data_IF_643670650704
#
_entry.id   IF_643670650704
#
_cell.length_a   1.000
_cell.length_b   1.000
_cell.length_c   1.000
_cell.angle_alpha   90.00
_cell.angle_beta   90.00
_cell.angle_gamma   90.00
#
_symmetry.space_group_name_H-M   'P 1'
#
loop_
_entity.id
_entity.type
_entity.pdbx_description
1 polymer ?
#
# COMPACT_ATOMS: atom_id res chain seq x y z
N UNK A 1 5.92 11.88 -8.48
CA UNK A 1 6.35 10.60 -7.96
C UNK A 1 6.67 9.80 -8.75
N UNK A 2 6.38 9.32 -10.14
CA UNK A 2 6.99 8.81 -11.18
C UNK A 2 8.80 9.13 -11.45
N UNK A 3 9.45 10.74 -11.43
CA UNK A 3 10.93 11.00 -11.30
C UNK A 3 11.26 10.28 -10.07
N UNK A 4 10.72 10.07 -8.91
CA UNK A 4 11.62 9.92 -7.65
C UNK A 4 11.37 7.97 -7.72
N UNK A 5 10.92 7.57 -8.04
CA UNK A 5 10.87 5.89 -8.75
C UNK A 5 11.94 5.43 -10.00
N UNK A 6 11.96 6.69 -10.89
CA UNK A 6 12.66 6.51 -12.13
C UNK A 6 14.26 6.58 -11.19
N UNK A 7 14.35 7.57 -10.66
CA UNK A 7 15.69 7.85 -9.78
C UNK A 7 16.29 6.84 -9.45
N UNK A 8 15.41 6.28 -8.15
CA UNK A 8 15.46 5.03 -7.44
C UNK A 8 15.63 3.77 -8.28
N UNK A 9 15.11 3.98 -9.53
CA UNK A 9 15.27 2.31 -10.29
C UNK A 9 17.01 2.62 -10.92
N UNK A 10 17.51 3.82 -11.04
CA UNK A 10 19.02 4.40 -11.63
C UNK A 10 19.95 4.14 -10.57
N UNK A 11 19.36 4.28 -8.98
CA UNK A 11 20.47 3.70 -7.97
C UNK A 11 20.44 2.61 -7.94
N UNK A 12 19.59 1.79 -7.69
CA UNK A 12 19.33 0.10 -7.95
C UNK A 12 20.13 -0.67 -9.07
N UNK A 13 20.12 0.46 -10.30
CA UNK A 13 20.50 -0.58 -11.29
C UNK A 13 22.11 0.08 -11.18
N UNK A 14 22.76 0.78 -10.48
CA UNK A 14 23.99 1.15 -10.31
C UNK A 14 24.15 0.72 -9.44
N UNK A 15 24.21 0.00 -7.92
CA UNK A 15 24.40 -0.61 -7.04
C UNK A 15 24.27 -2.24 -7.47
N UNK A 16 23.29 -2.89 -8.09
CA UNK A 16 23.30 -3.97 -8.47
C UNK A 16 24.80 -4.30 -9.34
N UNK A 17 25.15 -3.26 -10.77
CA UNK A 17 26.45 -3.29 -11.31
C UNK A 17 27.45 -3.33 -10.85
N UNK A 18 27.77 -2.62 -9.50
CA UNK A 18 28.76 -2.64 -8.51
C UNK A 18 28.94 -3.99 -7.81
N UNK A 19 27.62 -4.84 -7.61
CA UNK A 19 27.79 -6.72 -7.12
C UNK A 19 27.71 -7.42 -8.45
N UNK A 20 27.55 -7.07 -9.80
CA UNK A 20 27.92 -7.93 -10.97
C UNK A 20 26.66 -8.33 -11.52
N UNK A 21 25.30 -7.94 -10.81
CA UNK A 21 24.14 -8.41 -10.83
C UNK A 21 23.39 -7.96 -11.75
N UNK A 22 22.74 -8.44 -13.39
CA UNK A 22 22.17 -8.03 -13.76
C UNK A 22 20.23 -7.79 -13.19
N UNK A 23 20.64 -6.25 -13.63
CA UNK A 23 18.91 -5.87 -12.62
C UNK A 23 18.15 -4.93 -13.43
N UNK A 24 17.22 -5.63 -14.03
CA UNK A 24 16.25 -4.26 -15.27
C UNK A 24 15.33 -4.17 -14.08
N UNK A 25 14.76 -2.78 -14.53
CA UNK A 25 13.78 -1.47 -13.86
C UNK A 25 13.06 -1.06 -14.39
N UNK A 26 11.77 -1.60 -14.31
CA UNK A 26 10.75 -1.52 -15.29
C UNK A 26 9.70 -0.09 -14.67
N UNK A 27 9.29 0.72 -15.11
CA UNK A 27 8.38 1.63 -14.61
C UNK A 27 6.91 1.34 -14.71
N UNK A 28 6.00 1.20 -14.57
CA UNK A 28 4.28 0.90 -15.19
C UNK A 28 3.50 1.98 -14.40
N UNK A 29 3.21 3.09 -15.01
CA UNK A 29 2.17 4.04 -14.36
C UNK A 29 0.90 3.64 -14.76
N UNK A 30 -0.18 3.44 -14.21
CA UNK A 30 -1.28 3.37 -14.35
C UNK A 30 -2.48 4.61 -13.88
N UNK A 31 -3.38 5.16 -14.41
CA UNK A 31 -4.66 5.62 -13.70
C UNK A 31 -5.52 4.84 -12.62
N UNK A 32 -5.31 3.74 -13.07
CA UNK A 32 -6.06 2.86 -12.26
C UNK A 32 -5.87 1.27 -12.60
N UNK A 33 -6.18 0.14 -11.65
CA UNK A 33 -5.99 -1.11 -11.90
C UNK A 33 -6.66 -2.16 -12.80
N UNK A 34 -7.79 -1.44 -13.05
CA UNK A 34 -8.59 -2.09 -14.55
C UNK A 34 -7.70 -2.32 -15.82
N UNK A 35 -7.08 -1.23 -16.10
CA UNK A 35 -5.98 -1.04 -16.67
C UNK A 35 -5.00 -1.96 -17.04
N UNK A 36 -4.43 -2.32 -16.39
CA UNK A 36 -3.36 -3.22 -16.05
C UNK A 36 -3.81 -4.44 -16.43
N UNK A 37 -2.47 -4.83 -17.34
CA UNK A 37 -2.67 -6.12 -18.23
C UNK A 37 -1.42 -7.10 -18.07
N UNK A 38 -1.35 -8.41 -18.43
CA UNK A 38 -0.04 -9.10 -17.98
C UNK A 38 0.96 -8.97 -19.28
N UNK A 39 0.88 -8.25 -19.86
CA UNK A 39 1.47 -7.84 -21.28
C UNK A 39 2.58 -6.41 -21.24
N UNK A 40 1.75 -5.74 -20.05
CA UNK A 40 2.89 -4.99 -19.57
C UNK A 40 3.60 -4.89 -18.57
N UNK A 41 3.49 -6.47 -18.27
CA UNK A 41 4.45 -6.99 -17.24
C UNK A 41 5.62 -8.20 -17.79
N UNK A 42 6.67 -7.54 -18.05
CA UNK A 42 7.73 -8.15 -18.90
C UNK A 42 8.18 -9.38 -18.23
N UNK A 43 7.27 -10.45 -18.14
CA UNK A 43 7.40 -11.97 -17.77
C UNK A 43 7.82 -12.73 -18.43
N UNK A 44 8.85 -13.66 -17.97
CA UNK A 44 9.63 -14.77 -18.21
C UNK A 44 8.99 -16.04 -18.12
N UNK A 45 8.44 -16.84 -18.56
CA UNK A 45 8.07 -18.51 -17.93
C UNK A 45 8.92 -19.24 -17.40
N UNK A 46 10.32 -18.77 -17.26
CA UNK A 46 11.62 -19.71 -16.60
C UNK A 46 11.82 -18.59 -15.32
N UNK A 47 11.39 -17.79 -15.03
CA UNK A 47 11.58 -17.20 -13.92
C UNK A 47 10.72 -17.08 -12.82
N UNK A 48 10.87 -17.28 -11.55
CA UNK A 48 10.06 -17.11 -10.37
C UNK A 48 9.68 -15.58 -9.88
N UNK A 49 8.27 -15.22 -10.16
CA UNK A 49 7.70 -14.01 -9.32
C UNK A 49 7.22 -14.44 -8.21
N UNK A 50 7.96 -12.62 -7.42
CA UNK A 50 7.20 -12.58 -6.15
C UNK A 50 6.18 -11.58 -6.71
N UNK A 51 5.52 -11.72 -5.53
CA UNK A 51 4.57 -10.04 -5.92
C UNK A 51 4.49 -9.37 -4.07
N UNK A 52 4.78 -8.25 -3.90
CA UNK A 52 5.07 -7.27 -2.79
C UNK A 52 4.24 -6.29 -3.22
N UNK A 53 3.59 -6.10 -1.83
CA UNK A 53 2.31 -4.96 -1.73
C UNK A 53 2.61 -4.33 -0.38
N UNK A 54 2.91 -3.09 -0.18
CA UNK A 54 3.35 -1.96 1.19
C UNK A 54 1.86 -1.30 1.04
N UNK A 55 1.11 -1.91 1.81
CA UNK A 55 -0.41 -0.55 2.35
C UNK A 55 -1.24 -1.10 0.70
N UNK A 56 -1.09 -1.82 -0.26
CA UNK A 56 -1.76 -2.17 -1.21
C UNK A 56 -3.24 -2.10 -1.26
N UNK A 57 -3.70 -3.41 -0.68
CA UNK A 57 -4.56 -4.14 -0.65
C UNK A 57 -5.82 -2.78 0.19
N UNK A 58 -5.44 -2.67 1.29
CA UNK A 58 -6.43 -1.25 2.18
C UNK A 58 -6.70 -0.25 1.31
N UNK A 59 -5.89 0.50 0.24
CA UNK A 59 -6.49 1.53 -0.74
C UNK A 59 -7.44 0.86 -1.45
N UNK A 60 -7.60 -0.46 -1.83
CA UNK A 60 -8.35 -0.82 -2.99
C UNK A 60 -9.79 -1.12 -2.41
N UNK A 61 -9.79 -1.42 -1.15
CA UNK A 61 -11.03 -1.58 -0.51
C UNK A 61 -12.57 -0.61 -0.60
N UNK A 62 -11.86 0.26 -1.29
CA UNK A 62 -12.94 1.37 -1.61
C UNK A 62 -13.20 1.39 -3.18
N UNK A 63 -12.56 0.57 -4.24
CA UNK A 63 -12.94 0.61 -5.13
C UNK A 63 -12.49 -0.84 -5.82
N UNK A 64 -13.55 -1.82 -5.76
CA UNK A 64 -13.83 -3.38 -5.87
C UNK A 64 -13.33 -3.74 -7.33
N UNK A 65 -14.05 -3.05 -7.99
CA UNK A 65 -13.27 -3.04 -9.39
C UNK A 65 -12.32 -3.53 -9.86
N UNK A 66 -11.33 -2.03 -9.12
CA UNK A 66 -9.50 -1.84 -9.41
C UNK A 66 -9.32 -3.10 -8.42
N UNK A 67 -9.79 -3.85 -6.96
CA UNK A 67 -9.08 -4.84 -6.73
C UNK A 67 -9.20 -6.10 -7.61
N UNK A 68 -10.15 -6.39 -7.64
CA UNK A 68 -10.52 -7.46 -8.57
C UNK A 68 -9.78 -7.64 -10.32
N UNK A 69 -9.63 -6.31 -10.97
CA UNK A 69 -8.66 -6.51 -11.93
C UNK A 69 -7.28 -6.94 -11.31
N UNK A 70 -6.58 -5.90 -10.40
CA UNK A 70 -5.28 -6.63 -9.87
C UNK A 70 -5.02 -7.90 -9.52
N UNK A 71 -6.04 -8.98 -8.67
CA UNK A 71 -5.83 -9.99 -8.03
C UNK A 71 -6.17 -10.91 -9.26
N UNK A 72 -6.98 -10.79 -10.57
CA UNK A 72 -7.17 -11.16 -11.68
C UNK A 72 -5.46 -11.23 -12.33
N UNK A 73 -5.16 -10.56 -12.46
CA UNK A 73 -3.46 -10.29 -13.04
C UNK A 73 -2.75 -11.42 -11.84
N UNK A 74 -2.80 -10.35 -10.88
CA UNK A 74 -1.68 -11.42 -9.94
C UNK A 74 -2.05 -12.90 -9.94
N UNK A 75 -3.25 -13.13 -9.56
CA UNK A 75 -3.67 -14.94 -10.30
C UNK A 75 -3.20 -15.76 -11.45
N UNK A 76 -3.12 -14.70 -12.51
CA UNK A 76 -2.90 -15.28 -13.36
C UNK A 76 -1.17 -15.58 -13.49
N UNK A 77 -0.23 -14.42 -13.22
CA UNK A 77 1.28 -14.48 -13.03
C UNK A 77 1.18 -15.68 -12.06
N UNK A 78 0.69 -16.40 -11.60
CA UNK A 78 1.03 -17.42 -10.78
C UNK A 78 1.99 -17.32 -9.33
N UNK A 79 2.33 -15.99 -8.92
CA UNK A 79 3.36 -15.93 -8.19
C UNK A 79 3.70 -17.26 -7.06
N UNK A 80 5.18 -17.21 -7.06
CA UNK A 80 5.68 -18.23 -6.19
C UNK A 80 5.18 -18.13 -5.21
N UNK A 81 5.43 -16.67 -4.35
CA UNK A 81 4.90 -15.74 -3.62
C UNK A 81 4.88 -14.66 -3.27
N UNK A 82 3.51 -14.30 -2.50
CA UNK A 82 2.75 -13.37 -1.93
C UNK A 82 2.73 -12.40 -0.87
N UNK A 83 3.78 -11.10 -0.92
CA UNK A 83 3.80 -10.80 0.36
C UNK A 83 3.24 -9.43 0.51
N UNK A 84 1.95 -9.07 1.40
CA UNK A 84 1.53 -8.14 1.95
C UNK A 84 1.36 -7.48 3.12
N UNK A 85 1.62 -6.15 3.21
CA UNK A 85 2.07 -5.40 4.44
C UNK A 85 0.63 -5.17 4.80
N UNK A 86 -0.43 -5.30 4.96
CA UNK A 86 -1.62 -3.95 5.60
C UNK A 86 -1.55 -3.68 6.83
N UNK A 87 -2.56 -2.87 7.62
CA UNK A 87 -2.72 -2.47 8.67
C UNK A 87 -3.60 -3.63 9.32
N UNK A 88 -3.32 -3.47 10.43
CA UNK A 88 -4.21 -4.84 11.38
C UNK A 88 -5.19 -4.30 12.41
N UNK A 89 -6.44 -3.23 11.58
CA UNK A 89 -7.03 -2.55 12.41
C UNK A 89 -8.71 -2.65 11.09
N UNK A 90 -9.49 -2.65 12.04
CA UNK A 90 -10.99 -1.86 11.01
C UNK A 90 -11.65 -1.11 11.47
N UNK A 91 -11.13 0.20 10.11
CA UNK A 91 -11.82 0.99 9.94
C UNK A 91 -12.51 1.05 9.08
N UNK A 92 -13.21 0.28 8.47
CA UNK A 92 -14.14 -0.47 7.86
C UNK A 92 -15.96 -0.69 8.33
N UNK A 93 -15.72 -0.31 9.52
CA UNK A 93 -17.12 -0.53 10.15
C UNK A 93 -18.35 0.27 9.45
N UNK A 94 -19.25 -0.09 9.25
CA UNK A 94 -20.77 0.58 9.08
C UNK A 94 -21.03 1.92 9.85
N UNK A 95 -20.78 1.15 11.48
CA UNK A 95 -21.32 1.81 12.64
C UNK A 95 -20.35 2.75 13.14
N UNK A 96 -20.42 4.05 12.59
CA UNK A 96 -19.72 5.13 13.37
C UNK A 96 -18.96 4.92 14.42
N UNK A 97 -19.51 4.57 16.06
CA UNK A 97 -18.65 4.69 17.06
C UNK A 97 -17.66 3.83 16.86
N UNK A 98 -17.76 2.67 15.87
CA UNK A 98 -16.76 0.84 16.32
C UNK A 98 -15.87 1.84 15.37
N UNK A 99 -15.97 2.44 13.93
CA UNK A 99 -14.66 2.69 13.24
C UNK A 99 -14.43 4.05 13.84
N UNK A 100 -15.22 4.85 14.81
CA UNK A 100 -13.85 6.36 15.43
C UNK A 100 -13.28 5.45 16.47
N UNK A 101 -13.68 4.56 17.26
CA UNK A 101 -12.61 3.80 18.05
C UNK A 101 -11.84 3.29 17.85
N UNK A 102 -11.98 2.40 16.79
CA UNK A 102 -11.06 2.05 16.19
C UNK A 102 -9.52 2.79 15.30
N UNK A 103 -10.21 3.73 14.88
CA UNK A 103 -8.95 4.90 14.27
C UNK A 103 -8.75 5.36 15.05
N UNK A 104 -9.33 6.12 16.11
CA UNK A 104 -8.51 6.50 17.15
C UNK A 104 -7.42 5.64 18.08
N UNK A 105 -7.81 4.21 18.05
CA UNK A 105 -6.43 3.15 18.94
C UNK A 105 -5.74 3.37 18.00
N UNK A 106 -6.28 2.82 16.43
CA UNK A 106 -5.00 2.86 15.63
C UNK A 106 -3.95 3.78 15.36
N UNK A 107 -4.36 5.11 15.34
CA UNK A 107 -4.14 6.63 15.13
C UNK A 107 -2.60 7.14 16.14
N UNK A 108 -3.84 6.94 17.38
CA UNK A 108 -2.75 7.08 18.72
C UNK A 108 -1.68 6.02 18.79
N UNK A 109 -1.88 4.46 18.61
CA UNK A 109 -0.53 3.93 18.67
C UNK A 109 0.33 4.57 17.86
N UNK A 110 -0.06 4.67 16.81
CA UNK A 110 1.18 5.10 15.70
C UNK A 110 1.70 6.52 15.97
N UNK A 111 0.91 7.43 16.48
CA UNK A 111 1.40 8.70 17.06
C UNK A 111 2.21 8.42 18.61
N UNK A 112 2.13 7.82 19.37
CA UNK A 112 2.85 7.29 20.12
C UNK A 112 4.41 6.65 19.76
N UNK A 113 4.26 5.70 18.99
CA UNK A 113 5.50 5.13 17.78
C UNK A 113 6.65 6.01 17.47
N UNK A 114 5.56 7.03 16.54
CA UNK A 114 6.33 7.90 15.87
C UNK A 114 7.00 8.57 16.75
N UNK A 115 6.48 9.53 17.48
CA UNK A 115 7.26 10.33 18.69
C UNK A 115 8.45 9.63 19.15
N UNK A 116 8.37 8.27 19.77
CA UNK A 116 9.40 7.94 20.08
C UNK A 116 10.49 7.15 19.12
N UNK A 117 10.12 6.63 18.25
CA UNK A 117 10.72 6.24 16.91
C UNK A 117 11.65 7.80 16.46
N UNK A 118 11.09 8.93 16.09
CA UNK A 118 11.43 10.04 15.30
C UNK A 118 11.63 11.56 16.44
N UNK A 119 11.87 11.11 17.50
CA UNK A 119 12.02 11.98 18.62
C UNK A 119 12.58 13.54 18.01
N UNK A 120 13.87 13.16 17.24
CA UNK A 120 14.72 14.52 16.81
C UNK A 120 14.50 14.70 15.35
N UNK A 121 13.45 13.81 14.63
CA UNK A 121 12.60 13.95 12.95
C UNK A 121 11.92 14.91 13.14
N UNK A 122 11.37 16.14 13.55
CA UNK A 122 9.92 16.48 13.97
C UNK A 122 9.89 16.75 12.18
N UNK A 123 10.35 17.23 11.78
CA UNK A 123 9.93 17.63 9.82
C UNK A 123 9.43 15.72 9.66
N UNK A 124 10.07 14.82 9.46
CA UNK A 124 9.67 13.42 8.68
C UNK A 124 8.40 13.39 9.47
N UNK A 125 8.37 13.31 10.98
CA UNK A 125 7.27 12.97 11.61
C UNK A 125 5.83 14.45 10.91
N UNK A 126 6.22 15.24 10.67
CA UNK A 126 5.03 15.82 10.54
C UNK A 126 5.04 15.34 9.15
N UNK A 127 5.61 15.11 8.35
CA UNK A 127 5.26 15.02 7.06
C UNK A 127 3.97 13.71 7.23
N UNK A 128 4.75 12.15 7.87
CA UNK A 128 3.95 11.15 8.17
C UNK A 128 2.28 11.30 8.98
N UNK A 129 2.61 12.24 10.06
CA UNK A 129 1.46 12.44 10.71
C UNK A 129 0.54 13.53 9.68
N UNK A 130 0.71 14.17 8.62
CA UNK A 130 0.03 15.18 7.67
C UNK A 130 -0.47 13.74 6.13
N UNK A 131 0.55 13.01 6.32
CA UNK A 131 -0.12 12.58 4.61
C UNK A 131 -0.86 11.43 5.09
N UNK A 132 -0.12 10.74 6.16
CA UNK A 132 -1.06 8.93 6.77
C UNK A 132 -2.36 9.03 7.34
N UNK A 133 -1.40 9.54 8.90
CA UNK A 133 -2.53 9.73 9.62
C UNK A 133 -3.74 10.86 10.20
N UNK A 134 -3.54 12.00 9.28
CA UNK A 134 -4.79 12.83 9.28
C UNK A 134 -5.84 12.32 8.21
N UNK A 135 -5.51 11.76 7.06
CA UNK A 135 -6.61 11.54 5.92
C UNK A 135 -7.33 10.19 6.43
N UNK A 136 -7.00 9.44 7.56
CA UNK A 136 -7.10 7.91 8.25
C UNK A 136 -8.60 8.77 9.39
N UNK A 137 -7.92 9.36 10.09
CA UNK A 137 -8.74 10.32 10.89
C UNK A 137 -9.91 11.03 10.61
N UNK A 138 -9.67 12.13 9.44
CA UNK A 138 -10.60 12.52 8.83
C UNK A 138 -11.67 11.74 8.00
N UNK A 139 -11.72 11.17 7.06
CA UNK A 139 -12.30 10.28 6.97
C UNK A 139 -12.90 8.73 7.58
N UNK A 140 -12.28 8.76 8.60
CA UNK A 140 -13.35 7.89 9.80
C UNK A 140 -14.39 8.60 10.49
N UNK A 141 -13.95 9.83 10.96
CA UNK A 141 -15.17 11.12 11.05
C UNK A 141 -16.29 11.59 10.18
N UNK A 142 -15.50 11.86 9.15
CA UNK A 142 -16.22 12.87 8.17
C UNK A 142 -17.34 12.63 7.04
N UNK A 143 -16.73 11.12 6.44
CA UNK A 143 -16.84 10.24 4.91
C UNK A 143 -18.06 9.59 5.71
N UNK A 144 -19.19 9.20 4.87
CA UNK A 144 -20.10 8.24 4.88
C UNK A 144 -20.09 7.64 3.66
N UNK A 145 -20.74 6.54 3.91
CA UNK A 145 -20.72 6.08 2.51
C UNK A 145 -19.82 5.91 1.15
N UNK A 146 -20.53 6.52 -0.39
CA UNK A 146 -19.52 6.87 -0.92
C UNK A 146 -18.27 7.43 -0.77
N UNK A 147 -18.49 8.43 -0.31
CA UNK A 147 -17.71 9.79 0.16
C UNK A 147 -16.20 9.09 1.08
N UNK A 148 -16.32 7.84 1.28
CA UNK A 148 -15.42 7.04 2.42
C UNK A 148 -14.39 6.53 1.71
N UNK A 149 -13.50 7.12 1.48
CA UNK A 149 -11.99 6.39 0.38
C UNK A 149 -11.46 5.90 1.35
N UNK A 150 -10.77 6.11 2.56
CA UNK A 150 -9.94 5.17 3.57
C UNK A 150 -10.79 3.74 4.19
N UNK A 151 -10.69 2.64 3.31
CA UNK A 151 -10.95 1.66 4.03
C UNK A 151 -10.14 0.73 4.80
N UNK A 152 -9.51 0.62 5.48
CA UNK A 152 -9.22 -0.50 6.45
C UNK A 152 -9.80 -1.43 6.89
N UNK A 153 -9.70 -2.72 6.19
CA UNK A 153 -9.95 -4.13 6.75
C UNK A 153 -9.41 -5.08 7.60
N UNK A 154 -9.87 -5.09 8.91
CA UNK A 154 -9.48 -5.89 9.76
C UNK A 154 -8.18 -7.55 8.84
N UNK A 155 -7.03 -7.44 9.49
CA UNK A 155 -6.79 -8.77 9.30
C UNK A 155 -7.42 -10.26 10.04
N UNK A 156 -8.43 -10.68 9.79
CA UNK A 156 -8.97 -11.79 10.51
C UNK A 156 -8.08 -12.97 10.18
N UNK A 157 -7.10 -13.20 11.32
CA UNK A 157 -6.45 -14.42 11.77
C UNK A 157 -7.55 -15.75 10.98
N UNK A 158 -7.27 -16.13 9.94
CA UNK A 158 -7.98 -17.53 9.98
C UNK A 158 -7.28 -18.23 11.11
N UNK A 159 -8.20 -18.98 12.39
CA UNK A 159 -7.61 -19.93 12.75
C UNK A 159 -8.64 -20.88 13.17
#
# INVERSE_FOLDING_TARGET
MRCVIEEAGVRLRSLAGSLNISFPFHVITLEDFVKLQLSMLDLDDEEAVLVYGLHALEKLVSSPNELEALMRVITRISPRVMITIDAATNVNSPIFVDRFVEALLYCGALFDNLEDCLRSNVAERGIVDSSLLVPVIRNAMAGEGAERKHRIVGINAIS
#
